data_IF_062344065802
#
_entry.id   IF_062344065802
#
_cell.length_a   1.000
_cell.length_b   1.000
_cell.length_c   1.000
_cell.angle_alpha   90.00
_cell.angle_beta   90.00
_cell.angle_gamma   90.00
#
_symmetry.space_group_name_H-M   'P 1'
#
loop_
_entity.id
_entity.type
_entity.pdbx_description
1 polymer ?
#
# COMPACT_ATOMS: atom_id res chain seq x y z
N UNK A 1 -33.09 35.42 -8.48
CA UNK A 1 -32.05 35.53 -9.25
C UNK A 1 -30.48 36.24 -8.32
N UNK A 2 -30.61 36.62 -7.46
CA UNK A 2 -29.22 37.35 -6.85
C UNK A 2 -28.62 36.25 -6.03
N UNK A 3 -29.37 35.62 -5.59
CA UNK A 3 -29.20 34.30 -4.53
C UNK A 3 -28.87 33.05 -5.07
N UNK A 4 -28.75 32.82 -6.49
CA UNK A 4 -28.67 31.69 -7.04
C UNK A 4 -27.26 32.29 -8.22
N UNK A 5 -27.05 32.89 -8.02
CA UNK A 5 -25.75 33.57 -8.30
C UNK A 5 -24.66 33.94 -7.58
N UNK A 6 -25.01 34.49 -6.44
CA UNK A 6 -24.12 34.38 -5.68
C UNK A 6 -23.45 32.92 -4.90
N UNK A 7 -24.81 32.24 -4.76
CA UNK A 7 -24.09 30.51 -4.33
C UNK A 7 -23.12 30.20 -5.65
N UNK A 8 -23.56 30.12 -6.97
CA UNK A 8 -22.81 29.74 -7.86
C UNK A 8 -21.21 30.34 -7.71
N UNK A 9 -21.15 31.43 -7.48
CA UNK A 9 -20.33 31.87 -7.12
C UNK A 9 -18.92 31.60 -5.91
N UNK A 10 -19.83 31.33 -4.97
CA UNK A 10 -19.04 30.86 -3.95
C UNK A 10 -18.77 28.90 -4.00
N UNK A 11 -19.87 28.12 -4.43
CA UNK A 11 -19.33 27.27 -4.88
C UNK A 11 -17.90 26.86 -6.05
N UNK A 12 -18.04 28.15 -6.94
CA UNK A 12 -16.94 28.29 -7.79
C UNK A 12 -15.44 28.38 -7.29
N UNK A 13 -15.26 29.86 -6.40
CA UNK A 13 -14.35 29.79 -5.43
C UNK A 13 -13.90 28.71 -4.54
N UNK A 14 -14.87 27.92 -3.62
CA UNK A 14 -14.56 27.10 -3.14
C UNK A 14 -13.74 25.88 -3.83
N UNK A 15 -14.49 25.39 -4.99
CA UNK A 15 -13.55 24.20 -5.98
C UNK A 15 -12.01 24.96 -6.32
N UNK A 16 -12.19 26.06 -6.93
CA UNK A 16 -10.60 26.72 -7.59
C UNK A 16 -9.77 26.99 -6.29
N UNK A 17 -10.16 26.65 -4.97
CA UNK A 17 -9.03 27.06 -4.15
C UNK A 17 -8.67 25.78 -3.40
N UNK A 18 -8.93 23.95 -4.04
CA UNK A 18 -8.15 23.19 -3.81
C UNK A 18 -7.51 22.78 -5.24
N UNK A 19 -6.35 22.38 -5.02
CA UNK A 19 -5.69 21.39 -5.68
C UNK A 19 -6.61 20.94 -6.70
N UNK A 20 -6.58 20.46 -8.08
CA UNK A 20 -7.10 19.15 -8.36
C UNK A 20 -6.15 17.68 -7.74
N UNK A 21 -4.76 17.81 -7.54
CA UNK A 21 -4.50 16.79 -6.34
C UNK A 21 -5.24 16.48 -5.34
N UNK A 22 -5.56 17.43 -4.38
CA UNK A 22 -6.62 16.99 -2.90
C UNK A 22 -8.00 16.67 -3.14
N UNK A 23 -8.85 17.46 -4.65
CA UNK A 23 -10.32 17.00 -4.81
C UNK A 23 -9.80 15.58 -4.80
N UNK A 24 -9.19 15.29 -5.73
CA UNK A 24 -8.70 13.66 -6.38
C UNK A 24 -8.41 12.85 -5.08
N UNK A 25 -7.68 13.16 -4.62
CA UNK A 25 -7.47 12.45 -2.61
C UNK A 25 -8.56 12.17 -2.21
N UNK A 26 -9.60 13.69 -1.97
CA UNK A 26 -10.23 13.21 -1.17
C UNK A 26 -11.55 11.85 -2.17
N UNK A 27 -12.19 12.28 -3.17
CA UNK A 27 -12.56 11.35 -3.96
C UNK A 27 -12.14 10.12 -4.34
N UNK A 28 -11.04 9.81 -4.15
CA UNK A 28 -10.25 8.13 -4.33
C UNK A 28 -9.69 7.65 -3.73
N UNK A 29 -9.59 8.34 -2.36
CA UNK A 29 -8.48 7.66 -1.13
C UNK A 29 -7.51 7.94 -1.45
N UNK A 30 -7.03 7.45 -2.49
CA UNK A 30 -5.55 7.22 -2.81
C UNK A 30 -4.93 8.71 -2.87
N UNK A 31 -3.34 9.12 -2.88
CA UNK A 31 -2.50 10.03 -3.34
C UNK A 31 -2.46 10.04 -4.39
N UNK A 32 -2.66 11.20 -4.88
CA UNK A 32 -2.60 12.14 -6.32
C UNK A 32 -1.82 13.62 -6.20
N UNK A 33 -0.75 13.77 -6.99
CA UNK A 33 0.19 14.13 -7.31
C UNK A 33 0.88 14.36 -8.60
N UNK A 34 1.00 15.50 -9.47
CA UNK A 34 1.21 15.66 -10.67
C UNK A 34 2.56 15.99 -10.88
N UNK A 35 3.54 15.49 -9.55
CA UNK A 35 5.00 14.84 -9.12
C UNK A 35 5.24 13.58 -10.15
N UNK A 36 4.10 12.41 -9.72
CA UNK A 36 4.37 11.22 -10.31
C UNK A 36 4.22 11.14 -12.15
N UNK A 37 3.83 12.08 -12.91
CA UNK A 37 3.37 12.59 -14.18
C UNK A 37 4.81 12.62 -15.03
N UNK A 38 6.24 13.44 -13.95
CA UNK A 38 7.07 13.70 -14.52
C UNK A 38 7.96 12.28 -14.28
N UNK A 39 7.84 11.29 -13.20
CA UNK A 39 8.02 10.13 -13.09
C UNK A 39 7.94 9.10 -14.20
N UNK A 40 7.17 9.59 -14.90
CA UNK A 40 6.56 7.92 -16.20
C UNK A 40 5.41 7.46 -15.35
N UNK A 41 4.74 7.87 -13.99
CA UNK A 41 3.91 7.43 -13.51
C UNK A 41 2.47 7.54 -14.09
N UNK A 42 1.50 7.22 -13.65
CA UNK A 42 -0.31 7.70 -13.42
C UNK A 42 -0.41 8.91 -11.91
N UNK A 43 -0.83 9.81 -12.72
CA UNK A 43 -1.26 11.22 -11.57
C UNK A 43 -1.62 10.36 -10.04
N UNK A 44 -2.23 9.47 -10.05
CA UNK A 44 -2.68 8.57 -8.88
C UNK A 44 -1.99 7.54 -8.28
N UNK A 45 -1.23 7.44 -7.13
CA UNK A 45 -0.40 6.48 -6.65
C UNK A 45 -1.39 5.19 -6.41
N UNK A 46 -0.90 4.44 -7.56
CA UNK A 46 -1.70 2.88 -7.45
C UNK A 46 -2.32 2.48 -6.06
N UNK A 47 -3.42 1.69 -6.11
CA UNK A 47 -3.92 0.97 -4.88
C UNK A 47 -2.77 0.61 -4.11
N UNK A 48 -3.14 0.29 -3.15
CA UNK A 48 -1.92 -0.12 -1.95
C UNK A 48 -1.76 -1.60 -1.96
N UNK A 49 -1.62 -2.66 -2.44
CA UNK A 49 -1.18 -3.91 -2.48
C UNK A 49 -0.84 -4.49 -1.80
N UNK A 50 -0.93 -5.51 -0.80
CA UNK A 50 0.04 -6.17 0.09
C UNK A 50 0.96 -6.76 0.06
N UNK A 51 1.95 -6.47 0.49
CA UNK A 51 3.47 -6.98 0.02
C UNK A 51 3.59 -8.54 -0.15
N UNK A 52 3.98 -8.85 -1.61
CA UNK A 52 4.05 -10.50 -1.67
C UNK A 52 4.32 -11.34 -0.80
N UNK A 53 3.67 -12.72 -0.22
CA UNK A 53 4.40 -12.96 0.54
C UNK A 53 5.62 -13.74 0.46
N UNK A 54 6.73 -13.92 1.54
CA UNK A 54 8.10 -14.13 1.84
C UNK A 54 8.12 -15.68 1.20
N UNK A 55 8.84 -15.84 0.42
CA UNK A 55 9.18 -17.14 -0.09
C UNK A 55 9.47 -17.93 1.19
N UNK A 56 9.22 -19.64 0.52
CA UNK A 56 9.20 -20.44 1.86
C UNK A 56 11.08 -20.85 1.31
N UNK A 57 12.29 -21.05 2.72
CA UNK A 57 13.33 -21.14 2.31
C UNK A 57 13.40 -22.26 2.81
N UNK A 58 14.38 -23.74 1.88
CA UNK A 58 14.77 -24.90 3.25
C UNK A 58 16.08 -24.97 3.04
N UNK A 59 16.91 -25.96 3.72
CA UNK A 59 18.25 -26.31 3.47
C UNK A 59 18.26 -27.25 2.48
N UNK A 60 19.16 -27.26 1.67
CA UNK A 60 19.45 -28.33 0.60
C UNK A 60 20.63 -28.38 0.72
N UNK A 61 21.04 -29.47 -0.14
CA UNK A 61 22.54 -30.26 -0.11
C UNK A 61 23.75 -28.87 -0.79
N UNK A 62 23.37 -27.90 -1.57
CA UNK A 62 24.25 -27.03 -2.04
C UNK A 62 23.87 -25.92 -1.53
N UNK A 63 22.98 -25.38 -0.75
CA UNK A 63 22.51 -24.10 -0.10
C UNK A 63 21.19 -23.56 0.33
N UNK A 64 20.67 -22.90 0.26
CA UNK A 64 19.32 -22.51 0.93
C UNK A 64 18.80 -22.36 -0.75
N UNK A 65 17.36 -23.26 -0.86
CA UNK A 65 16.50 -23.29 -1.85
C UNK A 65 15.09 -22.36 -1.45
N UNK A 66 14.89 -21.70 -2.16
CA UNK A 66 13.46 -20.55 -1.96
C UNK A 66 12.25 -20.67 -2.84
N UNK A 67 11.42 -21.02 -1.82
CA UNK A 67 10.05 -21.85 -3.29
C UNK A 67 9.14 -20.78 -2.64
N UNK A 68 8.50 -20.39 -3.90
CA UNK A 68 7.52 -19.51 -4.26
C UNK A 68 6.14 -20.19 -3.78
N UNK A 69 5.90 -21.90 -4.33
CA UNK A 69 4.95 -22.83 -4.32
C UNK A 69 5.35 -24.08 -3.18
N UNK A 70 5.48 -23.63 -1.95
CA UNK A 70 6.11 -24.91 -0.97
C UNK A 70 4.99 -25.82 -1.09
N UNK A 71 3.54 -25.82 -0.95
CA UNK A 71 2.68 -26.13 -1.07
C UNK A 71 2.74 -28.06 -2.21
N UNK A 72 3.28 -27.51 -3.75
CA UNK A 72 4.12 -28.29 -4.51
C UNK A 72 5.28 -28.76 -4.35
N UNK A 73 6.02 -29.13 -2.77
CA UNK A 73 7.54 -29.81 -2.84
C UNK A 73 6.86 -31.13 -2.10
N UNK A 74 7.49 -32.33 -2.56
CA UNK A 74 6.91 -33.10 -2.34
C UNK A 74 8.00 -33.12 -0.98
N UNK A 75 7.39 -33.97 0.18
CA UNK A 75 7.64 -33.67 2.04
C UNK A 75 8.22 -32.13 2.31
N UNK A 76 7.28 -31.43 2.58
CA UNK A 76 8.14 -30.21 2.85
C UNK A 76 9.08 -30.19 4.02
N UNK A 77 10.23 -30.07 3.40
CA UNK A 77 11.28 -29.49 4.72
C UNK A 77 11.10 -28.30 5.71
N UNK A 78 12.26 -28.46 6.61
CA UNK A 78 11.70 -27.32 7.58
C UNK A 78 12.41 -26.01 6.85
N UNK A 79 11.45 -24.66 7.31
CA UNK A 79 11.64 -23.87 6.95
C UNK A 79 13.49 -23.58 7.63
N UNK A 80 14.31 -22.78 6.95
CA UNK A 80 15.54 -21.92 7.51
C UNK A 80 15.19 -20.76 8.08
N UNK A 81 14.13 -20.04 8.07
CA UNK A 81 14.16 -18.64 8.28
C UNK A 81 14.03 -18.47 9.50
N UNK A 82 14.59 -17.59 10.22
CA UNK A 82 15.10 -17.55 11.99
C UNK A 82 14.03 -16.26 12.08
N UNK A 83 13.03 -15.47 11.34
CA UNK A 83 12.45 -14.68 11.78
C UNK A 83 10.60 -14.90 11.30
N UNK A 84 9.98 -14.36 11.94
CA UNK A 84 8.96 -14.27 11.66
C UNK A 84 8.54 -14.33 9.86
N UNK A 85 7.70 -14.90 9.36
CA UNK A 85 7.50 -14.99 8.10
C UNK A 85 6.82 -13.17 7.54
N UNK A 86 6.48 -13.31 8.00
CA UNK A 86 5.59 -11.46 8.50
C UNK A 86 5.57 -10.70 9.52
N UNK A 87 5.35 -9.13 9.34
CA UNK A 87 5.46 -8.18 10.51
C UNK A 87 3.49 -8.71 10.76
N UNK A 88 3.00 -8.28 11.98
CA UNK A 88 1.93 -7.99 12.74
C UNK A 88 1.49 -6.37 12.38
N UNK A 89 0.38 -5.76 12.04
CA UNK A 89 0.26 -4.66 11.82
C UNK A 89 1.11 -3.39 12.75
N UNK A 90 1.07 -3.64 14.01
CA UNK A 90 2.07 -3.11 15.38
C UNK A 90 3.27 -3.56 14.62
N UNK A 91 4.08 -4.62 14.47
CA UNK A 91 5.49 -4.37 14.11
C UNK A 91 5.75 -3.37 12.92
N UNK A 92 4.96 -3.61 11.56
CA UNK A 92 4.89 -2.60 10.79
C UNK A 92 4.81 -1.44 11.18
N UNK A 93 3.98 -1.01 11.89
CA UNK A 93 3.81 0.52 12.16
C UNK A 93 5.12 1.24 12.85
N UNK A 94 5.49 0.11 13.71
CA UNK A 94 6.98 0.37 14.25
C UNK A 94 8.61 0.75 13.37
N UNK A 95 8.31 -0.47 12.30
CA UNK A 95 9.20 -0.24 11.55
C UNK A 95 9.30 1.16 10.45
N UNK A 96 7.90 1.18 9.96
CA UNK A 96 7.54 2.25 8.97
C UNK A 96 7.79 3.50 9.96
N UNK A 97 7.97 3.79 11.31
CA UNK A 97 7.67 4.80 11.74
C UNK A 97 6.13 5.97 12.21
N UNK A 98 5.00 4.96 11.99
CA UNK A 98 3.83 5.26 11.65
C UNK A 98 2.99 4.64 12.61
N UNK A 99 1.75 5.56 12.45
CA UNK A 99 0.32 5.00 13.24
C UNK A 99 -0.06 4.00 12.63
N UNK A 100 -0.54 3.24 13.83
CA UNK A 100 -1.10 1.95 12.72
C UNK A 100 -2.46 2.14 11.89
N UNK A 101 -3.13 3.21 11.82
CA UNK A 101 -4.32 3.55 11.05
C UNK A 101 -3.69 3.74 9.48
N UNK A 102 -2.44 4.22 9.60
CA UNK A 102 -1.92 4.77 8.11
C UNK A 102 -0.82 3.83 7.49
N UNK A 103 -0.70 2.34 7.79
CA UNK A 103 0.32 2.00 7.45
C UNK A 103 -0.50 0.93 6.40
N UNK A 104 0.38 0.28 5.59
CA UNK A 104 -0.02 -0.46 4.39
C UNK A 104 -0.48 -1.58 5.01
N UNK A 105 -1.41 -2.53 5.00
CA UNK A 105 -1.97 -4.02 5.72
C UNK A 105 -0.74 -4.48 5.09
N UNK A 106 -0.35 -5.68 6.33
CA UNK A 106 0.50 -6.67 6.03
C UNK A 106 0.48 -7.98 5.54
N UNK A 107 0.37 -8.79 4.95
CA UNK A 107 0.31 -10.39 4.66
C UNK A 107 0.20 -11.43 6.02
N UNK A 108 0.38 -11.00 6.73
CA UNK A 108 0.61 -11.67 8.14
C UNK A 108 -0.63 -11.59 9.41
N UNK A 109 -1.24 -12.77 9.11
CA UNK A 109 -2.35 -12.82 9.86
C UNK A 109 -3.19 -11.41 10.35
N UNK A 110 -4.71 -12.31 9.51
CA UNK A 110 -5.62 -11.73 10.37
C UNK A 110 -6.34 -12.79 11.17
N UNK A 111 -6.51 -12.74 12.67
CA UNK A 111 -7.12 -13.66 13.77
C UNK A 111 -7.48 -15.10 13.27
#
# INVERSE_FOLDING_TARGET
MMTSRALAIFLLLGVAACSPDHVMRQLTGRECNAGYIQEGEDWCAPPERPPAPQPYCTQSWNGVDCWARPDLMPNVARNVAEGPSGLTQDQNAQRLNMPINKIPPTNSYQP
#
